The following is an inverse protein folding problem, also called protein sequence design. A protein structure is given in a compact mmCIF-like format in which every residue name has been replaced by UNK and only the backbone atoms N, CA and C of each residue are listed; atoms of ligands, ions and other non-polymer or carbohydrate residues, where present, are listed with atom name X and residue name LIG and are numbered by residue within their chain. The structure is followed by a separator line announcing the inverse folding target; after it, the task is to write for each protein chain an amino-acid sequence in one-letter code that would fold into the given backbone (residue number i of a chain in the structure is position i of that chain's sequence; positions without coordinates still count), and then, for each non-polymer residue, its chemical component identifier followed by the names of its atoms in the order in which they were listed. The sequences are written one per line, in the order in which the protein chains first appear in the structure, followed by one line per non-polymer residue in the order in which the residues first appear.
data_IF_069415036905
#
_entry.id   IF_069415036905
#
_cell.length_a   1.000
_cell.length_b   1.000
_cell.length_c   1.000
_cell.angle_alpha   90.00
_cell.angle_beta   90.00
_cell.angle_gamma   90.00
#
_symmetry.space_group_name_H-M   'P 1'
#
loop_
_entity.id
_entity.type
_entity.pdbx_description
1 polymer ?
#
# COMPACT_ATOMS: atom_id res chain seq x y z
N UNK A 1 10.69 35.02 -34.30
CA UNK A 1 10.06 33.92 -34.70
C UNK A 1 8.81 33.88 -34.47
N UNK A 2 7.43 34.17 -34.91
CA UNK A 2 5.62 33.67 -35.17
C UNK A 2 5.47 33.35 -33.09
N UNK A 3 5.02 34.84 -32.51
CA UNK A 3 3.82 34.59 -31.42
C UNK A 3 2.55 33.71 -31.72
N UNK A 4 2.49 32.73 -31.29
CA UNK A 4 1.51 31.50 -31.27
C UNK A 4 -0.12 32.37 -31.19
N UNK A 5 -0.98 32.95 -32.29
CA UNK A 5 -1.95 33.14 -32.12
C UNK A 5 -2.80 32.48 -30.77
N UNK A 6 -3.67 33.73 -30.26
CA UNK A 6 -4.32 33.22 -29.47
C UNK A 6 -4.98 32.03 -29.36
N UNK A 7 -5.39 31.22 -29.05
CA UNK A 7 -6.37 30.13 -29.19
C UNK A 7 -7.82 30.95 -28.85
N UNK A 8 -8.99 30.92 -29.65
CA UNK A 8 -9.89 31.61 -29.53
C UNK A 8 -10.80 31.28 -28.28
N UNK A 9 -11.11 31.70 -27.42
CA UNK A 9 -11.70 31.52 -26.28
C UNK A 9 -12.54 30.91 -25.81
N UNK A 10 -12.88 29.62 -25.84
CA UNK A 10 -13.71 28.66 -25.61
C UNK A 10 -14.76 28.90 -25.14
N UNK A 11 -16.12 29.16 -25.96
CA UNK A 11 -17.14 29.47 -25.88
C UNK A 11 -17.81 28.75 -24.65
N UNK A 12 -17.51 27.51 -23.81
CA UNK A 12 -17.70 26.76 -22.69
C UNK A 12 -17.30 27.46 -21.75
N UNK A 13 -16.14 28.16 -21.53
CA UNK A 13 -15.85 28.62 -20.61
C UNK A 13 -16.41 29.48 -19.57
N UNK A 14 -17.31 30.20 -19.74
CA UNK A 14 -18.17 30.98 -19.25
C UNK A 14 -19.91 30.76 -19.46
N UNK A 15 -19.74 29.15 -19.45
CA UNK A 15 -21.77 28.70 -19.46
C UNK A 15 -21.82 28.15 -18.15
N UNK A 16 -23.02 28.32 -17.32
CA UNK A 16 -23.10 28.41 -15.74
C UNK A 16 -23.72 26.69 -15.64
N UNK A 17 -23.67 25.85 -16.94
CA UNK A 17 -24.07 24.73 -16.86
C UNK A 17 -22.59 24.00 -16.97
N UNK A 18 -21.91 24.38 -17.23
CA UNK A 18 -20.50 23.80 -17.25
C UNK A 18 -19.55 23.55 -16.02
N UNK A 19 -19.49 24.76 -15.50
CA UNK A 19 -19.27 25.06 -14.20
C UNK A 19 -20.10 24.72 -13.02
N UNK A 20 -21.33 24.35 -13.12
CA UNK A 20 -22.28 23.07 -11.77
C UNK A 20 -22.19 22.09 -12.03
N UNK A 21 -22.01 21.78 -13.50
CA UNK A 21 -22.10 19.77 -13.93
C UNK A 21 -20.90 19.64 -13.85
N UNK A 22 -19.81 20.43 -15.10
CA UNK A 22 -18.68 19.32 -15.50
C UNK A 22 -17.62 19.99 -14.69
N UNK A 23 -17.79 21.21 -13.86
CA UNK A 23 -16.07 21.78 -13.21
C UNK A 23 -15.98 21.14 -11.65
N UNK A 24 -17.27 20.26 -11.29
CA UNK A 24 -17.12 19.60 -10.12
C UNK A 24 -15.91 18.44 -9.67
N UNK A 25 -15.16 18.22 -10.79
CA UNK A 25 -13.67 17.53 -10.68
C UNK A 25 -12.67 18.63 -10.16
N UNK A 26 -12.93 19.67 -9.98
CA UNK A 26 -11.51 20.57 -9.65
C UNK A 26 -12.11 21.21 -7.76
N UNK A 27 -12.52 20.88 -7.32
CA UNK A 27 -12.47 20.76 -5.85
C UNK A 27 -11.94 19.66 -5.27
N UNK A 28 -10.26 19.92 -5.11
CA UNK A 28 -9.43 19.25 -4.20
C UNK A 28 -9.65 17.99 -4.42
N UNK A 29 -9.87 16.72 -4.82
CA UNK A 29 -9.86 15.36 -4.71
C UNK A 29 -8.67 15.61 -3.54
N UNK A 30 -8.78 15.83 -2.24
CA UNK A 30 -7.76 14.81 -1.33
C UNK A 30 -7.50 12.96 -2.09
N UNK A 31 -6.34 13.29 -2.60
CA UNK A 31 -5.76 12.37 -2.80
C UNK A 31 -6.06 11.20 -1.47
N UNK A 32 -6.02 9.74 -2.19
CA UNK A 32 -6.36 8.71 -1.40
C UNK A 32 -5.63 8.82 0.00
N UNK A 33 -3.83 9.49 -0.71
CA UNK A 33 -3.04 9.10 0.18
C UNK A 33 -3.13 10.14 1.87
N UNK A 34 -3.72 11.18 1.46
CA UNK A 34 -4.29 12.23 2.34
C UNK A 34 -5.13 11.90 3.70
N UNK A 35 -6.25 11.22 2.84
CA UNK A 35 -7.14 10.64 3.46
C UNK A 35 -6.44 9.08 4.53
N UNK A 36 -6.12 8.65 3.95
CA UNK A 36 -4.54 7.42 5.10
C UNK A 36 -3.93 8.01 6.00
N UNK A 37 -3.34 9.33 5.80
CA UNK A 37 -2.61 9.81 6.87
C UNK A 37 -3.43 10.75 8.16
N UNK A 38 -4.67 10.54 7.93
CA UNK A 38 -5.51 11.38 9.31
C UNK A 38 -5.82 10.41 10.12
N UNK A 39 -5.78 8.68 9.93
CA UNK A 39 -6.05 8.12 10.80
C UNK A 39 -4.67 7.82 11.98
N UNK A 40 -4.21 7.95 13.06
CA UNK A 40 -3.10 7.66 14.08
C UNK A 40 -3.48 6.69 13.95
N UNK A 41 -2.09 6.11 13.29
CA UNK A 41 -1.35 5.12 13.03
C UNK A 41 -1.42 3.62 14.49
N UNK A 42 -1.69 2.61 14.22
CA UNK A 42 -2.14 1.46 15.59
C UNK A 42 -0.27 2.13 16.03
N UNK A 43 0.39 2.07 17.26
CA UNK A 43 1.68 1.90 17.35
C UNK A 43 2.45 0.64 17.56
N UNK A 44 1.38 -0.33 17.15
CA UNK A 44 1.38 -1.83 17.28
C UNK A 44 2.46 -2.74 16.29
N UNK A 45 2.78 -1.77 15.24
CA UNK A 45 3.32 -2.35 14.04
C UNK A 45 3.64 -1.39 12.73
N UNK A 46 4.89 -1.80 12.66
CA UNK A 46 5.52 -0.96 11.42
C UNK A 46 5.23 -1.71 10.17
N UNK A 47 4.71 -1.28 9.16
CA UNK A 47 5.01 -1.96 7.83
C UNK A 47 6.54 -2.10 7.52
N UNK A 48 7.17 -3.28 7.33
CA UNK A 48 8.27 -3.20 6.76
C UNK A 48 8.50 -4.19 5.16
N UNK A 49 9.79 -3.70 4.45
CA UNK A 49 9.92 -4.01 3.05
C UNK A 49 11.61 -4.79 3.37
N UNK A 50 11.08 -6.25 3.25
CA UNK A 50 12.38 -7.42 3.66
C UNK A 50 12.51 -8.31 2.09
N UNK A 51 14.16 -8.12 1.78
CA UNK A 51 14.26 -9.16 1.09
C UNK A 51 14.67 -10.26 1.52
N UNK A 52 14.14 -11.48 0.83
CA UNK A 52 13.96 -13.05 1.08
C UNK A 52 14.30 -13.78 -0.06
N UNK A 53 14.83 -14.62 0.32
CA UNK A 53 15.03 -15.93 -1.10
C UNK A 53 13.55 -16.44 -1.40
N UNK A 54 13.85 -16.68 -2.89
CA UNK A 54 12.23 -16.88 -3.56
C UNK A 54 12.03 -18.36 -2.70
N UNK A 55 12.92 -19.36 -2.40
CA UNK A 55 12.59 -20.79 -1.96
C UNK A 55 11.82 -20.43 -0.53
N UNK A 56 12.34 -19.42 0.34
CA UNK A 56 11.76 -18.79 1.67
C UNK A 56 10.63 -17.94 1.71
N UNK A 57 10.12 -17.39 0.75
CA UNK A 57 8.66 -16.85 0.58
C UNK A 57 7.54 -18.25 0.06
N UNK A 58 8.55 -18.82 -0.34
CA UNK A 58 7.42 -20.18 -0.97
C UNK A 58 7.10 -21.10 0.05
N UNK A 59 8.16 -21.53 0.74
CA UNK A 59 7.85 -22.14 2.04
C UNK A 59 6.64 -21.21 3.37
N UNK A 60 7.36 -20.22 2.76
CA UNK A 60 6.08 -19.12 4.06
C UNK A 60 4.65 -19.24 3.67
N UNK A 61 4.60 -19.43 2.28
CA UNK A 61 3.06 -19.70 1.57
C UNK A 61 2.42 -21.12 2.02
N UNK A 62 3.30 -21.90 2.09
CA UNK A 62 3.01 -23.32 1.92
C UNK A 62 2.38 -23.07 3.88
N UNK A 63 3.60 -22.31 4.62
CA UNK A 63 2.89 -22.72 6.00
C UNK A 63 2.15 -22.21 6.31
N UNK A 64 1.89 -20.63 5.70
CA UNK A 64 0.53 -20.20 5.93
C UNK A 64 -1.12 -20.74 4.99
N UNK A 65 -0.55 -21.47 4.36
CA UNK A 65 -1.83 -22.63 4.18
C UNK A 65 -1.99 -24.05 4.69
N UNK A 66 -0.91 -24.07 5.63
CA UNK A 66 -1.01 -25.55 6.51
C UNK A 66 -1.77 -25.03 7.49
N UNK A 67 -1.52 -23.99 8.15
CA UNK A 67 -2.35 -23.17 9.33
C UNK A 67 -3.17 -22.52 8.91
N UNK A 68 -3.95 -22.40 7.86
CA UNK A 68 -5.35 -22.14 7.36
C UNK A 68 -6.31 -23.74 6.84
N UNK A 69 -5.58 -24.50 6.51
CA UNK A 69 -6.27 -25.62 6.73
C UNK A 69 -6.06 -26.50 7.72
N UNK A 70 -5.44 -25.95 8.90
CA UNK A 70 -5.87 -26.43 10.32
C UNK A 70 -7.08 -25.78 11.01
N UNK A 71 -7.32 -24.71 10.53
CA UNK A 71 -8.48 -23.71 11.17
C UNK A 71 -8.39 -22.54 11.33
N UNK A 72 -7.10 -22.20 11.20
CA UNK A 72 -6.38 -20.36 11.85
C UNK A 72 -6.61 -19.77 10.31
N UNK A 73 -8.15 -19.46 10.29
CA UNK A 73 -9.00 -18.50 9.32
C UNK A 73 -7.81 -17.63 9.03
N UNK A 74 -7.28 -16.51 10.05
CA UNK A 74 -6.66 -15.86 10.11
C UNK A 74 -5.32 -15.51 9.63
N UNK A 75 -4.57 -16.72 9.58
CA UNK A 75 -3.39 -16.79 9.47
C UNK A 75 -2.37 -16.18 8.17
N UNK A 76 -1.46 -15.45 8.49
CA UNK A 76 -1.25 -14.42 8.09
C UNK A 76 0.79 -14.89 7.61
N UNK A 77 1.60 -14.01 6.80
CA UNK A 77 3.13 -14.29 6.62
C UNK A 77 3.77 -13.68 7.81
N UNK A 78 3.03 -12.14 8.57
CA UNK A 78 3.83 -11.38 9.58
C UNK A 78 3.30 -12.71 10.90
N UNK A 79 2.35 -13.03 10.60
CA UNK A 79 2.18 -13.80 12.12
C UNK A 79 3.27 -15.19 12.29
N UNK A 80 3.40 -15.68 11.09
CA UNK A 80 4.32 -17.12 10.80
C UNK A 80 5.70 -16.31 11.12
N UNK A 81 6.14 -15.25 10.55
CA UNK A 81 7.65 -14.81 11.01
C UNK A 81 7.44 -13.82 12.81
N UNK A 82 6.16 -13.61 13.24
CA UNK A 82 6.24 -13.69 14.89
C UNK A 82 6.56 -14.49 15.42
N UNK A 83 6.07 -15.57 15.17
CA UNK A 83 5.76 -17.01 15.98
C UNK A 83 7.68 -16.94 15.88
N UNK A 84 8.14 -17.51 14.71
CA UNK A 84 9.62 -17.90 14.52
C UNK A 84 10.30 -16.60 15.16
N UNK A 85 10.35 -15.40 15.34
CA UNK A 85 11.58 -14.52 16.09
C UNK A 85 10.62 -14.51 17.44
N UNK A 86 9.84 -14.97 17.97
CA UNK A 86 9.91 -15.46 19.19
C UNK A 86 10.72 -16.78 19.82
N UNK A 87 10.87 -17.66 18.88
CA UNK A 87 11.42 -18.86 19.31
C UNK A 87 13.17 -19.14 18.55
N UNK A 88 13.19 -18.33 17.75
CA UNK A 88 14.76 -17.96 17.16
C UNK A 88 15.90 -17.78 18.72
N UNK A 89 16.44 -19.14 18.45
CA UNK A 89 18.07 -18.85 19.45
C UNK A 89 19.12 -18.15 18.63
N UNK A 90 19.47 -17.69 18.20
CA UNK A 90 20.33 -16.48 17.90
C UNK A 90 21.46 -17.00 18.22
N UNK A 91 22.26 -17.47 19.77
CA UNK A 91 23.21 -17.83 19.94
C UNK A 91 23.63 -19.02 19.09
N UNK A 92 22.42 -19.83 18.83
CA UNK A 92 22.58 -21.21 17.90
C UNK A 92 23.24 -20.92 16.73
N UNK A 93 22.71 -19.39 15.96
CA UNK A 93 22.62 -19.68 14.65
C UNK A 93 24.28 -19.85 14.00
N UNK A 94 24.23 -20.60 12.99
CA UNK A 94 25.89 -20.36 12.33
C UNK A 94 25.85 -19.18 11.72
N UNK A 95 27.36 -18.60 12.04
CA UNK A 95 28.18 -18.23 11.66
C UNK A 95 27.79 -18.29 9.63
N UNK A 96 27.19 -18.14 8.94
CA UNK A 96 27.40 -18.18 7.51
C UNK A 96 27.96 -16.96 7.35
N UNK A 97 28.93 -16.36 6.84
CA UNK A 97 29.20 -15.42 5.96
C UNK A 97 29.55 -15.65 4.77
#
# INVERSE_FOLDING_TARGET
MKKRSALPTNPLDNDPMVETFYRVGKRGRATVAEAKAAKEKPQHYKVCCISLYTEDIDRLDEMVTKLKKLGYTKANKSQVIRYALAHVDVEKMPKQI
#
